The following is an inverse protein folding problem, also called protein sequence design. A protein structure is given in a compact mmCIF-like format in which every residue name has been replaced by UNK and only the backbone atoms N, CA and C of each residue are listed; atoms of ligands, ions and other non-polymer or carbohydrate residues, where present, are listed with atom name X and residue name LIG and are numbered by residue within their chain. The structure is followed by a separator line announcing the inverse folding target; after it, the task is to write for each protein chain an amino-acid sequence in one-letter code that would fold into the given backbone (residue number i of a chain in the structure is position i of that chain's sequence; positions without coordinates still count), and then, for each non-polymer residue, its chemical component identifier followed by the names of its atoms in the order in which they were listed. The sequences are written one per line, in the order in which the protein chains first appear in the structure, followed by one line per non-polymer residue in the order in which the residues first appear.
data_IF_559429685119
#
_entry.id   IF_559429685119
#
_cell.length_a   1.000
_cell.length_b   1.000
_cell.length_c   1.000
_cell.angle_alpha   90.00
_cell.angle_beta   90.00
_cell.angle_gamma   90.00
#
_symmetry.space_group_name_H-M   'P 1'
#
loop_
_entity.id
_entity.type
_entity.pdbx_description
1 polymer ?
#
# COMPACT_ATOMS: atom_id res chain seq x y z
N UNK A 1 6.58 -5.76 3.54
CA UNK A 1 5.23 -5.58 4.32
C UNK A 1 5.30 -4.99 5.58
N UNK A 2 3.98 -4.34 5.88
CA UNK A 2 4.06 -4.00 7.23
C UNK A 2 3.30 -5.28 8.17
N UNK A 3 3.16 -5.52 9.35
CA UNK A 3 3.03 -6.15 10.45
C UNK A 3 1.90 -7.24 9.84
N UNK A 4 0.47 -5.58 9.91
CA UNK A 4 -0.94 -6.27 9.44
C UNK A 4 -0.96 -6.42 8.10
N UNK A 5 -0.23 -5.94 6.95
CA UNK A 5 -0.97 -5.84 5.95
C UNK A 5 -0.35 -7.68 5.25
N UNK A 6 -1.59 -8.10 5.04
CA UNK A 6 -1.75 -9.40 4.19
C UNK A 6 -1.43 -9.63 2.55
N UNK A 7 -0.93 -10.34 2.04
CA UNK A 7 -0.71 -10.80 0.74
C UNK A 7 0.72 -11.01 0.24
N UNK A 8 1.10 -10.70 -1.10
CA UNK A 8 2.09 -11.15 -1.78
C UNK A 8 3.50 -10.96 -1.12
N UNK A 9 4.57 -11.43 -0.97
CA UNK A 9 5.77 -11.19 -0.42
C UNK A 9 6.75 -12.05 -1.45
N UNK A 10 7.91 -11.40 -1.84
CA UNK A 10 9.61 -11.96 -2.54
C UNK A 10 10.08 -11.97 -1.59
N UNK A 11 10.46 -13.48 -1.52
CA UNK A 11 12.28 -13.54 -0.28
C UNK A 11 13.08 -14.45 -1.51
N UNK A 12 14.26 -13.16 -1.65
CA UNK A 12 15.44 -13.80 -2.06
C UNK A 12 15.86 -14.71 -1.17
N UNK A 13 16.17 -16.32 -1.94
CA UNK A 13 17.07 -17.12 -1.26
C UNK A 13 18.24 -16.97 -1.15
N UNK A 14 18.98 -16.44 -1.64
CA UNK A 14 20.29 -16.24 -2.07
C UNK A 14 20.95 -14.29 -1.82
N UNK A 15 22.26 -14.40 -1.56
CA UNK A 15 22.72 -12.55 -2.30
C UNK A 15 22.44 -12.34 -3.64
N UNK A 16 22.74 -13.32 -4.55
CA UNK A 16 23.03 -12.28 -5.94
C UNK A 16 21.21 -12.01 -6.34
N UNK A 17 20.48 -12.85 -5.72
CA UNK A 17 19.02 -12.92 -5.62
C UNK A 17 18.63 -11.24 -5.45
N UNK A 18 19.01 -11.32 -3.77
CA UNK A 18 18.74 -10.11 -2.92
C UNK A 18 19.24 -9.04 -3.79
N UNK A 19 20.67 -8.77 -4.05
CA UNK A 19 21.02 -7.87 -4.39
C UNK A 19 20.34 -7.31 -5.66
N UNK A 20 19.72 -8.25 -6.87
CA UNK A 20 19.52 -8.18 -8.14
C UNK A 20 18.12 -7.72 -7.87
N UNK A 21 17.08 -8.32 -6.93
CA UNK A 21 15.60 -7.98 -6.55
C UNK A 21 15.66 -6.41 -5.89
N UNK A 22 16.33 -5.94 -4.83
CA UNK A 22 17.05 -5.06 -4.26
C UNK A 22 16.59 -3.78 -5.10
N UNK A 23 18.05 -4.03 -6.18
CA UNK A 23 18.04 -2.82 -7.50
C UNK A 23 16.82 -2.66 -8.42
N UNK A 24 15.65 -3.44 -8.80
CA UNK A 24 14.32 -3.54 -9.13
C UNK A 24 13.83 -2.48 -8.29
N UNK A 25 13.64 -2.94 -7.27
CA UNK A 25 12.71 -1.59 -6.14
C UNK A 25 13.18 -0.55 -6.17
N UNK A 26 14.84 -0.48 -6.16
CA UNK A 26 15.30 0.82 -6.23
C UNK A 26 14.82 1.27 -7.40
N UNK A 27 15.36 0.70 -8.99
CA UNK A 27 14.76 1.37 -10.13
C UNK A 27 13.29 1.75 -10.11
N UNK A 28 12.49 1.27 -8.98
CA UNK A 28 11.12 1.16 -9.31
C UNK A 28 10.44 -0.01 -10.40
N UNK A 29 11.10 -0.77 -11.06
CA UNK A 29 10.58 -1.05 -12.01
C UNK A 29 9.53 -2.99 -11.70
N UNK A 30 9.67 -2.45 -10.00
CA UNK A 30 8.67 -3.50 -9.82
C UNK A 30 7.10 -3.43 -10.01
N UNK A 31 6.47 -3.38 -9.97
CA UNK A 31 4.76 -3.21 -10.36
C UNK A 31 4.43 -4.00 -9.20
N UNK A 32 3.92 -3.05 -8.20
CA UNK A 32 3.12 -3.48 -6.71
C UNK A 32 1.23 -3.02 -6.93
N UNK A 33 0.62 -4.14 -6.62
CA UNK A 33 -1.11 -3.89 -5.96
C UNK A 33 -0.89 -4.25 -5.64
N UNK A 34 -2.08 -3.15 -4.17
CA UNK A 34 -2.89 -3.44 -2.97
C UNK A 34 -4.48 -3.30 -3.47
N UNK A 35 -5.29 -4.30 -2.29
CA UNK A 35 -6.49 -3.94 -2.12
C UNK A 35 -6.83 -3.39 -1.15
N UNK A 36 -6.99 -2.13 -0.78
CA UNK A 36 -7.71 -2.01 0.49
C UNK A 36 -9.08 -1.92 0.98
N UNK A 37 -9.85 -1.68 1.78
CA UNK A 37 -11.22 -1.17 2.35
C UNK A 37 -10.55 0.16 3.09
N UNK A 38 -11.80 1.38 2.80
CA UNK A 38 -11.59 2.63 3.39
C UNK A 38 -12.84 2.97 4.03
N UNK A 39 -12.75 3.79 5.14
CA UNK A 39 -13.84 4.24 5.47
C UNK A 39 -14.25 5.59 4.81
N UNK A 40 -15.55 5.56 4.89
CA UNK A 40 -16.59 6.49 3.91
C UNK A 40 -16.74 6.21 2.44
N UNK A 41 -17.34 6.82 1.33
CA UNK A 41 -17.28 6.85 0.03
C UNK A 41 -16.59 7.87 -0.16
N UNK A 42 -15.65 7.50 -0.88
CA UNK A 42 -14.86 8.14 -1.74
C UNK A 42 -15.67 8.58 -3.41
N UNK A 43 -15.49 9.78 -3.42
CA UNK A 43 -16.80 10.96 -4.21
C UNK A 43 -15.51 10.71 -5.69
N UNK A 44 -14.17 10.85 -6.21
CA UNK A 44 -13.70 10.30 -6.77
C UNK A 44 -13.50 8.38 -7.06
N UNK A 45 -13.77 8.17 -8.77
CA UNK A 45 -13.64 7.33 -9.12
C UNK A 45 -11.90 6.51 -9.33
N UNK A 46 -11.25 7.92 -9.18
CA UNK A 46 -9.92 7.39 -9.44
C UNK A 46 -8.93 8.44 -9.23
N UNK A 47 -7.28 8.51 -9.15
CA UNK A 47 -6.48 9.87 -8.51
C UNK A 47 -5.48 9.40 -7.83
N UNK A 48 -4.48 10.85 -7.66
CA UNK A 48 -2.88 10.33 -7.26
C UNK A 48 -3.25 10.80 -6.02
N UNK A 49 -2.12 10.63 -5.37
CA UNK A 49 -1.94 11.11 -3.68
C UNK A 49 -0.33 11.27 -3.52
N UNK A 50 -0.05 12.58 -4.15
CA UNK A 50 1.46 13.01 -4.25
C UNK A 50 1.22 13.20 -2.81
N UNK A 51 2.20 12.83 -1.77
CA UNK A 51 2.23 13.41 -0.15
C UNK A 51 3.53 13.17 0.64
N UNK A 52 5.01 14.24 0.52
CA UNK A 52 5.52 13.31 0.67
C UNK A 52 5.69 13.38 2.68
N UNK A 53 6.27 11.87 2.87
CA UNK A 53 6.14 11.07 4.23
C UNK A 53 7.45 11.11 4.78
N UNK A 54 7.53 11.63 6.22
CA UNK A 54 8.91 11.60 6.94
C UNK A 54 8.18 10.78 7.83
N UNK A 55 9.40 10.59 9.44
CA UNK A 55 9.59 9.35 10.17
C UNK A 55 8.82 10.73 11.10
N UNK A 56 8.04 9.95 12.17
CA UNK A 56 7.26 10.45 12.98
C UNK A 56 8.26 10.44 14.50
N UNK A 57 7.30 10.56 15.93
CA UNK A 57 7.60 9.82 16.73
C UNK A 57 7.28 8.29 17.18
N UNK A 58 7.97 7.23 17.37
CA UNK A 58 8.08 5.91 17.60
C UNK A 58 8.28 5.53 16.27
N UNK A 59 7.18 4.33 16.26
CA UNK A 59 6.90 3.14 14.83
C UNK A 59 5.79 4.10 13.76
N UNK A 60 5.81 5.32 14.05
CA UNK A 60 4.92 6.06 13.30
C UNK A 60 5.23 6.79 12.14
N UNK A 61 4.54 7.73 11.38
CA UNK A 61 5.05 8.16 9.76
C UNK A 61 4.16 9.36 10.47
N UNK A 62 4.44 10.74 8.90
CA UNK A 62 3.70 11.70 8.98
C UNK A 62 3.69 11.66 7.22
N UNK A 63 2.55 12.97 7.43
CA UNK A 63 2.95 13.70 5.88
C UNK A 63 3.81 14.78 6.49
N UNK A 64 4.33 15.31 5.80
CA UNK A 64 5.42 16.48 5.79
C UNK A 64 5.88 16.81 4.94
N UNK A 65 5.94 18.10 4.08
CA UNK A 65 6.59 18.90 2.94
C UNK A 65 7.60 19.23 3.19
N UNK A 66 8.25 19.77 4.42
CA UNK A 66 10.07 19.93 4.26
C UNK A 66 10.86 19.49 4.72
N UNK A 67 10.39 18.00 5.44
CA UNK A 67 11.64 16.64 5.72
C UNK A 67 10.69 15.72 5.04
N UNK A 68 9.57 15.58 4.42
CA UNK A 68 8.89 14.10 4.04
C UNK A 68 10.18 13.78 2.85
N UNK A 69 10.35 12.01 2.50
CA UNK A 69 10.51 11.87 1.21
C UNK A 69 9.61 12.05 0.20
N UNK A 70 9.65 12.14 -1.13
CA UNK A 70 8.51 11.89 -2.28
C UNK A 70 8.11 10.48 -2.15
N UNK A 71 6.45 10.54 -2.27
CA UNK A 71 6.15 9.36 -1.89
C UNK A 71 4.73 9.53 -3.14
N UNK A 72 4.50 8.35 -3.89
CA UNK A 72 3.42 9.14 -4.72
C UNK A 72 2.66 7.24 -4.72
N UNK A 73 1.45 7.65 -4.62
CA UNK A 73 0.53 6.28 -5.02
C UNK A 73 -0.74 6.92 -5.61
N UNK A 74 -1.10 5.91 -6.70
CA UNK A 74 -2.06 5.82 -7.76
C UNK A 74 -3.27 5.18 -7.25
N UNK A 75 -4.78 5.29 -7.32
CA UNK A 75 -5.33 4.93 -6.88
C UNK A 75 -6.74 4.96 -7.50
N UNK A 76 -7.66 3.41 -7.64
CA UNK A 76 -8.89 3.49 -8.73
C UNK A 76 -9.86 2.96 -7.73
N UNK A 77 -11.16 3.41 -7.39
CA UNK A 77 -12.28 3.07 -6.67
C UNK A 77 -12.69 1.82 -7.39
N UNK A 78 -12.56 0.37 -6.85
CA UNK A 78 -13.25 -0.77 -7.53
C UNK A 78 -14.93 -1.40 -6.48
N UNK A 79 -15.41 -0.58 -5.56
CA UNK A 79 -16.58 -1.00 -5.40
C UNK A 79 -17.22 -0.06 -3.92
N UNK A 80 -18.20 0.22 -4.10
CA UNK A 80 -18.38 1.54 -3.02
C UNK A 80 -19.52 0.35 -2.50
N UNK A 81 -19.45 0.65 -0.87
CA UNK A 81 -21.03 -0.15 0.22
C UNK A 81 -21.66 0.98 0.51
N UNK A 82 -22.41 1.27 0.45
CA UNK A 82 -23.53 2.66 0.70
C UNK A 82 -23.78 2.28 2.21
N UNK A 83 -24.26 0.74 2.58
CA UNK A 83 -25.09 0.39 4.05
C UNK A 83 -23.86 0.28 4.86
N UNK A 84 -22.76 0.03 4.85
CA UNK A 84 -21.57 -0.07 5.73
C UNK A 84 -20.83 1.42 5.12
N UNK A 85 -21.12 2.17 4.56
CA UNK A 85 -20.36 3.56 4.48
C UNK A 85 -18.60 3.09 4.27
N UNK A 86 -18.17 2.21 3.37
CA UNK A 86 -17.30 2.32 3.07
C UNK A 86 -16.65 1.89 1.58
N UNK A 87 -15.83 2.27 0.99
CA UNK A 87 -15.23 2.23 -0.40
C UNK A 87 -13.63 0.98 -0.66
N UNK A 88 -14.06 -0.10 -1.63
CA UNK A 88 -13.10 -0.63 -2.21
C UNK A 88 -12.13 -0.31 -2.83
N UNK A 89 -10.76 0.07 -2.55
CA UNK A 89 -9.73 0.77 -3.35
C UNK A 89 -8.89 -0.09 -4.10
N UNK A 90 -8.37 -0.16 -5.22
CA UNK A 90 -6.96 -0.74 -5.91
C UNK A 90 -6.30 0.56 -5.81
N UNK A 91 -5.06 0.04 -5.39
CA UNK A 91 -3.64 0.54 -4.91
C UNK A 91 -2.49 0.26 -5.73
N UNK A 92 -1.68 1.41 -6.28
CA UNK A 92 -0.80 1.67 -7.28
C UNK A 92 0.70 1.99 -6.59
N UNK A 93 1.36 1.61 -5.32
CA UNK A 93 2.23 2.49 -4.98
C UNK A 93 3.50 2.98 -5.80
N UNK A 94 4.02 3.66 -6.45
CA UNK A 94 5.11 3.96 -7.58
C UNK A 94 6.27 4.06 -6.69
N UNK A 95 6.16 4.66 -5.29
CA UNK A 95 7.01 4.86 -4.28
C UNK A 95 6.95 3.43 -3.28
N UNK A 96 7.93 3.35 -2.73
CA UNK A 96 7.40 2.38 -1.54
C UNK A 96 8.10 2.68 0.16
N UNK A 97 7.32 3.90 0.44
CA UNK A 97 7.71 4.54 1.58
C UNK A 97 7.18 3.69 3.00
N UNK A 98 7.58 3.47 4.08
CA UNK A 98 6.89 3.13 5.81
C UNK A 98 5.60 3.52 5.29
N UNK A 99 4.26 2.87 5.69
CA UNK A 99 3.11 3.33 6.14
C UNK A 99 2.38 3.94 4.97
N UNK A 100 3.34 4.21 3.67
CA UNK A 100 2.65 4.68 2.56
C UNK A 100 1.06 4.84 2.48
N UNK A 101 0.88 3.74 2.00
CA UNK A 101 -0.68 3.52 1.51
C UNK A 101 -2.18 4.01 2.81
N UNK A 102 -1.25 3.77 4.04
CA UNK A 102 -2.18 3.90 4.96
C UNK A 102 -2.27 5.27 5.42
N UNK A 103 -1.05 6.32 5.05
CA UNK A 103 -1.05 7.48 5.21
C UNK A 103 -1.57 8.19 4.36
N UNK A 104 -1.33 7.85 2.93
CA UNK A 104 -1.99 8.28 1.95
C UNK A 104 -3.58 8.31 1.87
N UNK A 105 -3.70 7.21 2.05
CA UNK A 105 -5.54 7.42 3.00
C UNK A 105 -6.23 8.22 3.65
N UNK A 106 -5.24 7.86 4.59
CA UNK A 106 -5.90 8.53 5.68
C UNK A 106 -5.87 10.13 5.61
N UNK A 107 -4.79 10.91 4.67
CA UNK A 107 -4.60 12.25 4.59
C UNK A 107 -5.81 13.08 3.45
N UNK A 108 -6.36 12.11 2.90
CA UNK A 108 -7.75 12.21 1.73
C UNK A 108 -8.72 12.08 2.27
N UNK A 109 -9.01 11.75 3.58
CA UNK A 109 -9.76 11.60 4.86
C UNK A 109 -10.66 9.85 4.61
N UNK A 110 -10.36 9.49 3.77
CA UNK A 110 -10.14 7.62 3.53
C UNK A 110 -9.35 6.73 4.55
N UNK A 111 -8.98 7.07 5.92
CA UNK A 111 -8.13 5.79 6.14
C UNK A 111 -8.91 4.28 6.35
N UNK A 112 -7.79 3.60 6.13
CA UNK A 112 -7.64 1.79 5.79
C UNK A 112 -8.39 1.55 7.22
N UNK A 113 -9.79 1.04 6.81
CA UNK A 113 -10.57 -0.04 8.42
C UNK A 113 -9.50 -0.90 9.42
N UNK A 114 -9.69 -1.18 10.45
CA UNK A 114 -8.74 -1.66 10.78
C UNK A 114 -6.97 -1.45 11.22
N UNK A 115 -6.90 0.08 10.90
CA UNK A 115 -5.58 0.53 11.01
C UNK A 115 -5.11 1.19 12.30
N UNK A 116 -4.60 0.55 13.16
CA UNK A 116 -4.19 0.79 14.57
C UNK A 116 -3.85 2.20 14.94
N UNK A 117 -2.99 3.01 13.84
CA UNK A 117 -1.78 3.96 14.01
C UNK A 117 -2.81 5.40 13.40
N UNK A 118 -3.42 5.30 11.86
CA UNK A 118 -3.83 5.69 11.38
C UNK A 118 -5.69 5.88 11.11
N UNK A 119 -6.13 5.12 11.76
CA UNK A 119 -7.95 4.70 11.77
C UNK A 119 -8.72 5.85 12.57
N UNK A 120 -7.75 6.34 13.40
CA UNK A 120 -9.08 7.30 14.27
C UNK A 120 -10.44 5.92 14.86
N UNK A 121 -11.33 6.90 14.75
CA UNK A 121 -12.33 6.22 15.36
C UNK A 121 -12.47 4.73 15.06
N UNK A 122 -11.87 4.43 13.29
CA UNK A 122 -11.76 3.37 12.70
C UNK A 122 -10.95 2.60 12.90
N UNK A 123 -10.32 2.51 13.59
CA UNK A 123 -9.15 1.81 14.08
C UNK A 123 -9.27 0.15 14.77
N UNK A 124 -10.72 0.00 15.32
CA UNK A 124 -11.38 -1.11 15.92
C UNK A 124 -12.36 -1.43 15.18
N UNK A 125 -12.64 -0.86 13.89
CA UNK A 125 -13.86 -1.24 13.17
C UNK A 125 -13.85 -2.63 12.56
N UNK A 126 -12.73 -3.01 12.46
CA UNK A 126 -12.58 -4.50 11.77
C UNK A 126 -11.40 -5.16 13.01
N UNK A 127 -11.13 -6.48 12.58
CA UNK A 127 -10.35 -7.42 13.67
C UNK A 127 -8.92 -7.19 13.19
N UNK A 128 -8.56 -6.62 12.17
CA UNK A 128 -7.55 -6.78 10.90
C UNK A 128 -7.23 -4.96 10.45
N UNK A 129 -6.31 -5.01 10.13
CA UNK A 129 -6.09 -4.09 8.64
C UNK A 129 -6.76 -4.73 7.61
N UNK A 130 -7.38 -3.87 6.80
CA UNK A 130 -8.09 -4.36 5.99
C UNK A 130 -7.09 -3.62 4.18
N UNK A 131 -6.05 -4.28 4.65
CA UNK A 131 -5.28 -4.01 3.25
C UNK A 131 -4.20 -5.30 2.82
N UNK A 132 -4.08 -5.62 1.44
CA UNK A 132 -3.72 -6.40 1.23
C UNK A 132 -2.93 -6.16 -0.41
N UNK A 133 -1.86 -6.78 -0.04
CA UNK A 133 -1.12 -6.59 -1.33
C UNK A 133 -1.30 -8.30 -2.19
N UNK A 134 -2.23 -7.44 -3.15
CA UNK A 134 -2.78 -8.34 -4.33
C UNK A 134 -2.02 -9.44 -5.25
N UNK A 135 -1.28 -7.98 -5.76
CA UNK A 135 0.05 -8.63 -7.12
C UNK A 135 1.69 -8.31 -6.72
N UNK A 136 2.13 -8.32 -7.61
CA UNK A 136 3.11 -8.44 -7.42
C UNK A 136 4.04 -9.02 -8.64
N UNK A 137 4.58 -7.97 -9.72
CA UNK A 137 5.13 -8.51 -10.70
C UNK A 137 6.94 -7.73 -10.94
N UNK A 138 7.93 -8.51 -11.21
CA UNK A 138 8.96 -7.99 -11.11
C UNK A 138 10.08 -9.22 -12.33
N UNK A 139 11.02 -9.39 -12.76
CA UNK A 139 11.83 -10.17 -13.49
C UNK A 139 12.61 -10.82 -12.56
N UNK A 140 12.67 -12.31 -12.71
CA UNK A 140 12.92 -12.88 -12.18
C UNK A 140 14.93 -12.99 -12.29
N UNK A 141 15.39 -13.19 -11.19
CA UNK A 141 16.79 -12.44 -11.20
C UNK A 141 17.74 -13.64 -11.61
N UNK A 142 17.49 -14.67 -11.68
CA UNK A 142 18.45 -15.38 -13.07
C UNK A 142 18.12 -15.57 -14.94
N UNK A 143 16.84 -15.66 -14.81
CA UNK A 143 16.21 -15.97 -16.19
C UNK A 143 16.03 -14.60 -16.87
N UNK A 144 15.66 -13.41 -16.25
CA UNK A 144 15.49 -12.31 -16.24
C UNK A 144 13.97 -11.88 -17.23
N UNK A 145 13.21 -13.66 -16.86
CA UNK A 145 11.72 -13.35 -17.42
C UNK A 145 10.47 -12.89 -16.25
N UNK A 146 9.76 -12.29 -16.98
CA UNK A 146 8.82 -12.04 -15.91
C UNK A 146 8.20 -12.64 -15.09
N UNK A 147 7.91 -12.48 -13.59
CA UNK A 147 6.92 -12.71 -12.95
C UNK A 147 6.28 -12.16 -12.49
N UNK A 148 5.00 -13.22 -12.52
CA UNK A 148 3.64 -12.05 -11.93
C UNK A 148 3.37 -12.90 -10.76
N UNK A 149 2.63 -12.80 -9.95
CA UNK A 149 2.08 -13.39 -8.55
C UNK A 149 1.18 -12.86 -8.10
N UNK A 150 -0.19 -13.01 -7.87
CA UNK A 150 -1.38 -12.85 -6.76
C UNK A 150 -1.76 -13.51 -6.49
N UNK A 151 -2.55 -12.61 -5.37
CA UNK A 151 -3.23 -13.15 -4.22
C UNK A 151 -4.48 -12.85 -3.84
N UNK A 152 -5.47 -13.16 -4.19
CA UNK A 152 -6.90 -12.39 -3.25
C UNK A 152 -6.92 -11.88 -2.25
N UNK A 153 -7.46 -10.77 -1.87
CA UNK A 153 -8.05 -10.55 -0.27
C UNK A 153 -8.76 -11.37 0.11
N UNK A 154 -8.84 -11.71 1.59
CA UNK A 154 -9.76 -12.04 2.04
C UNK A 154 -11.15 -11.46 2.67
N UNK A 155 -11.08 -10.16 2.23
CA UNK A 155 -12.41 -8.71 2.59
C UNK A 155 -12.64 -7.79 1.68
#
# INVERSE_FOLDING_TARGET
LDFDTSGVMVIPRNKPALSHISKQFQARTVSKHYTAVVAGLMAQDEGVIDLPIASDDGPRYKICQESGKPSFTEYRVIGRDEQARTTRVFLHPITGRSHQLRLHLQAIGHPILGCEFYGGKFAKATVRLLLHATDLRFAHPVSGEDVFVESSPDF
#
